data_IF_095674903167
#
_entry.id   IF_095674903167
#
_cell.length_a   1.000
_cell.length_b   1.000
_cell.length_c   1.000
_cell.angle_alpha   90.00
_cell.angle_beta   90.00
_cell.angle_gamma   90.00
#
_symmetry.space_group_name_H-M   'P 1'
#
loop_
_entity.id
_entity.type
_entity.pdbx_description
1 polymer ?
#
# COMPACT_ATOMS: atom_id res chain seq x y z
N UNK A 1 33.81 -11.86 21.80
CA UNK A 1 33.76 -12.53 20.92
C UNK A 1 32.40 -13.13 20.91
N UNK A 2 31.94 -13.18 19.78
CA UNK A 2 30.29 -13.27 19.92
C UNK A 2 29.82 -14.99 19.45
N UNK A 3 28.98 -15.33 19.65
CA UNK A 3 27.87 -16.56 19.39
C UNK A 3 26.60 -16.05 20.12
N UNK A 4 25.41 -15.47 19.53
CA UNK A 4 24.36 -16.45 18.43
C UNK A 4 23.87 -17.34 18.35
N UNK A 5 22.32 -16.96 18.86
CA UNK A 5 20.85 -17.54 18.87
C UNK A 5 19.80 -17.13 19.11
N UNK A 6 19.04 -16.42 18.67
CA UNK A 6 17.43 -15.82 19.19
C UNK A 6 16.96 -15.03 17.45
N UNK A 7 16.12 -16.38 17.46
CA UNK A 7 14.78 -15.76 16.64
C UNK A 7 14.82 -14.61 15.50
N UNK A 8 14.48 -15.32 13.94
CA UNK A 8 13.75 -14.34 12.87
C UNK A 8 12.72 -14.03 13.67
N UNK A 9 12.37 -12.78 14.15
CA UNK A 9 11.40 -11.58 14.27
C UNK A 9 12.20 -10.11 13.98
N UNK A 10 12.89 -9.90 12.65
CA UNK A 10 12.50 -8.40 12.23
C UNK A 10 11.15 -8.19 12.48
N UNK A 11 11.16 -7.39 13.40
CA UNK A 11 9.94 -6.45 14.08
C UNK A 11 9.92 -5.57 13.25
N UNK A 12 8.99 -5.58 12.29
CA UNK A 12 8.18 -4.67 11.63
C UNK A 12 7.58 -3.86 12.44
N UNK A 13 8.03 -3.05 13.27
CA UNK A 13 7.61 -1.66 13.94
C UNK A 13 6.53 -1.72 13.09
N UNK A 14 5.52 -1.13 12.98
CA UNK A 14 4.76 -0.70 11.81
C UNK A 14 5.06 0.60 11.47
N UNK A 15 5.66 0.76 10.82
CA UNK A 15 5.85 1.99 9.95
C UNK A 15 5.35 3.22 10.34
N UNK A 16 5.15 3.61 11.74
CA UNK A 16 4.25 4.76 12.56
C UNK A 16 3.60 5.37 11.35
N UNK A 17 2.63 5.19 10.22
CA UNK A 17 1.82 5.89 9.52
C UNK A 17 1.48 5.03 7.94
N UNK A 18 2.36 3.75 7.94
CA UNK A 18 1.55 3.34 6.78
C UNK A 18 0.36 2.40 7.32
N UNK A 19 -0.91 2.67 6.17
CA UNK A 19 -2.17 2.02 6.07
C UNK A 19 -1.49 0.36 5.94
N UNK A 20 -2.54 -0.35 7.12
CA UNK A 20 -2.44 -1.81 6.98
C UNK A 20 -3.67 -1.69 6.25
N UNK A 21 -3.65 -3.25 5.72
CA UNK A 21 -4.85 -4.13 5.44
C UNK A 21 -5.32 -3.74 3.96
N UNK A 22 -4.11 -3.16 3.41
CA UNK A 22 -4.34 -2.90 1.48
C UNK A 22 -4.82 -4.29 0.98
N UNK A 23 -5.89 -4.34 0.07
CA UNK A 23 -6.88 -5.14 -0.46
C UNK A 23 -6.97 -4.12 -1.54
N UNK A 24 -7.20 -4.97 -2.71
CA UNK A 24 -7.73 -5.26 -4.45
C UNK A 24 -9.13 -5.51 -4.17
N UNK A 25 -9.86 -4.65 -4.56
CA UNK A 25 -11.55 -4.95 -3.97
C UNK A 25 -11.87 -5.09 -5.19
N UNK A 26 -11.33 -4.67 -6.61
CA UNK A 26 -12.24 -5.00 -7.48
C UNK A 26 -10.93 -4.85 -9.03
N UNK A 27 -10.62 -5.59 -9.60
CA UNK A 27 -10.26 -5.52 -10.81
C UNK A 27 -10.80 -5.71 -12.26
N UNK A 28 -10.68 -5.01 -12.93
CA UNK A 28 -10.57 -4.79 -14.58
C UNK A 28 -10.15 -4.72 -15.40
N UNK A 29 -9.70 -4.85 -16.61
CA UNK A 29 -8.99 -5.12 -18.10
C UNK A 29 -8.26 -3.38 -17.75
N UNK A 30 -8.68 -2.38 -17.60
CA UNK A 30 -7.75 -1.00 -17.26
C UNK A 30 -8.57 -0.53 -16.11
N UNK A 31 -8.70 -0.81 -15.06
CA UNK A 31 -8.85 -0.34 -13.35
C UNK A 31 -8.59 -1.42 -12.01
N UNK A 32 -8.02 -0.94 -11.40
CA UNK A 32 -8.11 -1.52 -10.08
C UNK A 32 -8.49 -0.51 -9.29
N UNK A 33 -9.15 -1.20 -8.23
CA UNK A 33 -9.97 -0.67 -6.68
C UNK A 33 -8.85 -0.95 -5.64
N UNK A 34 -8.66 -0.24 -4.91
CA UNK A 34 -7.96 -0.82 -4.09
C UNK A 34 -8.34 0.19 -2.77
N UNK A 35 -8.57 -0.66 -1.47
CA UNK A 35 -8.94 -0.54 -0.11
C UNK A 35 -7.95 -0.70 1.20
N UNK A 36 -8.06 0.45 1.92
CA UNK A 36 -6.80 -0.07 2.70
C UNK A 36 -7.47 0.67 4.56
N UNK A 37 -6.88 0.32 5.65
CA UNK A 37 -7.33 0.93 6.95
C UNK A 37 -7.30 2.47 6.94
N UNK A 38 -7.75 2.58 7.51
CA UNK A 38 -7.50 4.43 8.09
C UNK A 38 -6.28 4.45 9.11
N UNK A 39 -5.35 5.14 9.35
CA UNK A 39 -4.09 5.44 10.29
C UNK A 39 -4.78 6.54 11.26
N UNK A 40 -4.92 6.29 12.46
CA UNK A 40 -5.38 7.49 13.37
C UNK A 40 -4.20 8.58 13.28
N UNK A 41 -4.44 9.98 13.39
CA UNK A 41 -3.47 11.01 13.14
C UNK A 41 -3.28 11.42 11.24
N UNK A 42 -3.90 10.37 10.35
CA UNK A 42 -3.61 10.31 9.63
C UNK A 42 -4.67 11.10 8.38
N UNK A 43 -4.71 12.48 7.78
CA UNK A 43 -5.61 12.70 6.83
C UNK A 43 -5.81 12.47 5.44
N UNK A 44 -4.59 11.71 4.70
CA UNK A 44 -4.24 12.03 3.72
C UNK A 44 -3.43 10.66 3.43
N UNK A 45 -3.71 9.94 2.51
CA UNK A 45 -2.62 8.33 1.58
C UNK A 45 -2.40 9.03 0.39
N UNK A 46 -1.15 9.06 0.13
CA UNK A 46 -0.05 8.68 -1.17
C UNK A 46 -0.15 7.46 -1.75
N UNK A 47 -1.23 7.18 -2.93
CA UNK A 47 -1.04 6.14 -3.58
C UNK A 47 0.35 5.93 -4.53
N UNK A 48 0.67 5.13 -4.64
CA UNK A 48 1.90 4.70 -5.89
C UNK A 48 1.66 2.99 -6.25
N UNK A 49 2.36 2.87 -7.65
CA UNK A 49 2.03 2.36 -8.46
C UNK A 49 3.55 2.48 -9.53
N UNK A 50 3.84 1.02 -9.69
CA UNK A 50 5.52 0.65 -9.78
C UNK A 50 6.47 1.18 -8.90
N UNK A 51 6.08 2.39 -7.70
CA UNK A 51 6.88 3.11 -7.08
C UNK A 51 6.78 4.40 -7.57
N UNK A 52 6.30 4.85 -8.66
CA UNK A 52 5.69 6.18 -8.55
C UNK A 52 4.58 7.13 -8.04
N UNK A 53 4.18 8.02 -6.92
CA UNK A 53 3.59 8.24 -6.69
C UNK A 53 2.29 8.90 -7.76
N UNK A 54 1.25 7.99 -7.75
CA UNK A 54 -0.04 8.13 -8.91
C UNK A 54 -1.19 9.31 -8.07
N UNK A 55 -1.56 8.72 -6.86
CA UNK A 55 -2.62 10.03 -6.27
C UNK A 55 -2.10 10.57 -4.60
N UNK A 56 -2.93 11.59 -4.24
CA UNK A 56 -2.92 11.70 -2.79
C UNK A 56 -4.45 11.94 -2.82
N UNK A 57 -5.29 10.98 -1.68
CA UNK A 57 -5.99 10.52 -1.61
C UNK A 57 -6.65 11.02 0.32
N UNK A 58 -7.95 11.66 0.64
CA UNK A 58 -7.88 11.34 2.14
C UNK A 58 -8.92 9.93 2.76
N UNK A 59 -9.39 9.59 1.34
CA UNK A 59 -10.13 8.39 1.65
C UNK A 59 -9.50 6.76 1.85
N UNK A 60 -9.87 6.02 2.38
CA UNK A 60 -9.23 4.95 2.09
C UNK A 60 -9.57 3.87 1.49
N UNK A 61 -10.01 4.20 0.22
CA UNK A 61 -10.04 3.62 -1.39
C UNK A 61 -9.73 4.15 -2.53
N UNK A 62 -9.34 4.08 -3.65
CA UNK A 62 -8.98 4.64 -4.09
C UNK A 62 -8.92 3.51 -5.71
N UNK A 63 -9.76 4.13 -6.62
CA UNK A 63 -9.82 3.25 -7.81
C UNK A 63 -8.44 4.18 -9.12
N UNK A 64 -7.79 3.03 -9.31
CA UNK A 64 -6.79 3.66 -10.38
C UNK A 64 -7.66 3.03 -11.99
N UNK A 65 -7.56 4.18 -12.70
CA UNK A 65 -7.84 3.64 -13.93
C UNK A 65 -7.13 3.90 -15.42
N UNK A 66 -7.00 4.02 -16.33
CA UNK A 66 -6.26 4.06 -17.26
C UNK A 66 -4.90 2.91 -17.56
N UNK A 67 -5.25 1.88 -16.76
CA UNK A 67 -4.38 0.78 -17.09
C UNK A 67 -4.54 -0.10 -17.95
N UNK A 68 -3.30 -0.61 -18.54
CA UNK A 68 -3.15 -1.16 -20.07
C UNK A 68 -3.21 -3.13 -18.91
N UNK A 69 -4.14 -3.36 -20.12
CA UNK A 69 -4.75 -4.83 -20.13
C UNK A 69 -3.11 -5.60 -19.94
N UNK A 70 -2.98 -7.03 -19.39
CA UNK A 70 -2.54 -7.75 -18.98
C UNK A 70 -0.90 -7.49 -18.86
N UNK A 71 -1.02 -6.14 -17.83
CA UNK A 71 0.06 -5.49 -17.79
C UNK A 71 0.35 -5.90 -16.00
N UNK A 72 1.40 -6.70 -15.36
CA UNK A 72 1.30 -6.54 -13.88
C UNK A 72 1.97 -4.56 -13.26
N UNK A 73 1.32 -4.33 -12.38
CA UNK A 73 1.36 -3.16 -11.40
C UNK A 73 1.42 -3.67 -9.91
N UNK A 74 2.28 -3.16 -9.46
CA UNK A 74 2.41 -3.36 -8.18
C UNK A 74 2.16 -1.73 -7.13
N UNK A 75 1.48 -2.20 -6.66
CA UNK A 75 0.48 -0.96 -5.38
C UNK A 75 1.10 -0.85 -4.02
N UNK A 76 1.49 0.90 -4.03
CA UNK A 76 1.64 0.63 -2.27
C UNK A 76 1.29 1.94 -1.70
N UNK A 77 0.95 2.21 -0.70
CA UNK A 77 -0.09 2.99 -0.02
C UNK A 77 1.18 3.71 1.31
N UNK A 78 1.10 4.76 1.33
CA UNK A 78 1.80 5.35 2.24
C UNK A 78 1.18 6.60 3.08
N UNK A 79 1.03 6.95 4.34
CA UNK A 79 0.44 8.35 4.67
C UNK A 79 1.84 9.12 4.20
#
# INVERSE_FOLDING_TARGET
>A
ASNSATGKTTGESPAVGTPSGLIVTDTTSNSVTLKWDSVPGITTYNAYRNGNKVTSVSATSYTDTDLNSATDYQYQVSS
#
